data_IF_952768230673
#
_entry.id   IF_952768230673
#
_cell.length_a   1.000
_cell.length_b   1.000
_cell.length_c   1.000
_cell.angle_alpha   90.00
_cell.angle_beta   90.00
_cell.angle_gamma   90.00
#
_symmetry.space_group_name_H-M   'P 1'
#
loop_
_entity.id
_entity.type
_entity.pdbx_description
1 polymer ?
#
# COMPACT_ATOMS: atom_id res chain seq x y z
N UNK A 1 -151.07 -22.06 24.94
CA UNK A 1 -150.01 -22.09 25.10
C UNK A 1 -148.98 -22.70 26.02
N UNK A 2 -149.84 -24.28 26.57
CA UNK A 2 -148.88 -24.95 27.09
C UNK A 2 -148.76 -25.85 26.14
N UNK A 3 -149.38 -26.07 24.58
CA UNK A 3 -149.43 -27.11 23.45
C UNK A 3 -147.74 -26.62 22.75
N UNK A 4 -147.64 -25.65 22.92
CA UNK A 4 -146.27 -24.96 22.29
C UNK A 4 -145.01 -25.15 23.24
N UNK A 5 -145.01 -25.14 24.66
CA UNK A 5 -143.73 -25.45 25.34
C UNK A 5 -143.73 -26.80 25.72
N UNK A 6 -144.76 -27.69 25.55
CA UNK A 6 -144.63 -29.10 25.71
C UNK A 6 -143.83 -29.70 24.09
N UNK A 7 -144.44 -28.79 22.63
CA UNK A 7 -143.89 -29.47 21.77
C UNK A 7 -142.25 -28.95 21.49
N UNK A 8 -141.99 -27.58 21.84
CA UNK A 8 -140.71 -26.94 22.27
C UNK A 8 -139.59 -28.22 23.39
N UNK A 9 -140.43 -28.61 24.36
CA UNK A 9 -139.38 -29.63 25.73
C UNK A 9 -139.19 -30.89 25.19
N UNK A 10 -140.33 -31.56 24.04
CA UNK A 10 -139.82 -32.67 23.30
C UNK A 10 -138.77 -32.50 22.36
N UNK A 11 -138.69 -31.12 21.69
CA UNK A 11 -138.13 -31.34 20.90
C UNK A 11 -136.75 -31.09 21.20
N UNK A 12 -136.88 -30.10 22.30
CA UNK A 12 -135.33 -30.10 22.99
C UNK A 12 -134.45 -31.52 23.70
N UNK A 13 -135.66 -32.50 24.37
CA UNK A 13 -135.18 -33.78 25.29
C UNK A 13 -134.74 -34.30 23.39
N UNK A 14 -135.86 -34.61 22.87
CA UNK A 14 -135.45 -35.17 21.05
C UNK A 14 -133.72 -34.57 21.10
N UNK A 15 -133.19 -33.55 20.93
CA UNK A 15 -131.91 -32.95 20.36
C UNK A 15 -131.38 -33.17 21.83
N UNK A 16 -131.41 -33.35 22.77
CA UNK A 16 -130.33 -33.25 23.58
C UNK A 16 -130.45 -35.01 23.75
N UNK A 17 -131.29 -35.54 23.62
CA UNK A 17 -131.03 -37.28 23.36
C UNK A 17 -129.78 -37.75 22.31
N UNK A 18 -130.43 -36.61 20.63
CA UNK A 18 -129.46 -36.96 19.65
C UNK A 18 -127.51 -36.58 20.14
N UNK A 19 -127.71 -35.36 20.64
CA UNK A 19 -126.33 -34.55 21.27
C UNK A 19 -125.48 -35.74 22.26
N UNK A 20 -126.57 -36.71 23.11
CA UNK A 20 -125.34 -37.46 24.09
C UNK A 20 -125.15 -39.03 23.34
N UNK A 21 -126.52 -39.44 22.04
CA UNK A 21 -125.95 -40.31 21.41
C UNK A 21 -124.90 -40.01 20.08
N UNK A 22 -124.62 -39.21 19.95
CA UNK A 22 -123.17 -38.67 18.52
C UNK A 22 -122.42 -37.88 19.80
N UNK A 23 -122.30 -37.60 21.00
CA UNK A 23 -121.10 -37.09 21.92
C UNK A 23 -120.41 -38.60 21.82
N UNK A 24 -120.13 -40.01 22.43
CA UNK A 24 -119.16 -40.70 22.40
C UNK A 24 -118.43 -40.72 21.07
N UNK A 25 -119.05 -40.95 19.59
CA UNK A 25 -119.03 -40.87 18.63
C UNK A 25 -117.93 -39.69 18.48
N UNK A 26 -118.15 -38.82 18.67
CA UNK A 26 -117.07 -37.22 18.24
C UNK A 26 -115.72 -37.69 19.57
N UNK A 27 -115.99 -38.12 20.58
CA UNK A 27 -115.17 -38.26 21.65
C UNK A 27 -114.22 -39.03 20.89
N UNK A 28 -114.71 -40.35 20.25
CA UNK A 28 -113.65 -41.20 20.04
C UNK A 28 -113.14 -41.07 18.93
N UNK A 29 -113.02 -39.70 17.65
CA UNK A 29 -112.97 -39.52 16.40
C UNK A 29 -111.72 -38.78 17.27
N UNK A 30 -112.22 -37.48 18.60
CA UNK A 30 -110.75 -36.61 18.87
C UNK A 30 -109.51 -37.55 19.46
N UNK A 31 -110.25 -38.45 20.41
CA UNK A 31 -108.66 -39.10 20.57
C UNK A 31 -107.98 -40.35 19.92
N UNK A 32 -108.35 -40.19 18.70
CA UNK A 32 -107.50 -40.64 17.34
C UNK A 32 -106.47 -39.92 17.31
N UNK A 33 -106.95 -38.58 16.78
CA UNK A 33 -105.95 -37.68 16.54
C UNK A 33 -105.32 -37.27 17.58
N UNK A 34 -105.45 -37.53 18.81
CA UNK A 34 -104.24 -36.83 19.77
C UNK A 34 -103.56 -38.36 19.60
N UNK A 35 -104.00 -39.11 19.75
CA UNK A 35 -102.37 -40.80 19.98
C UNK A 35 -102.24 -40.56 18.81
N UNK A 36 -102.66 -40.68 17.59
CA UNK A 36 -101.58 -40.45 16.26
C UNK A 36 -100.21 -39.14 16.54
N UNK A 37 -100.62 -38.13 17.32
CA UNK A 37 -99.88 -37.36 17.35
C UNK A 37 -98.76 -37.69 18.22
N UNK A 38 -99.27 -38.07 19.77
CA UNK A 38 -98.02 -38.37 20.70
C UNK A 38 -97.42 -39.88 20.41
N UNK A 39 -98.23 -40.29 19.52
CA UNK A 39 -97.69 -41.78 19.15
C UNK A 39 -96.22 -41.44 17.91
N UNK A 40 -96.39 -40.18 17.05
CA UNK A 40 -94.95 -39.56 16.63
C UNK A 40 -94.37 -38.94 17.39
N UNK A 41 -94.83 -38.40 18.07
CA UNK A 41 -93.38 -37.86 18.83
C UNK A 41 -92.77 -38.50 20.14
N UNK A 42 -93.22 -39.57 20.67
CA UNK A 42 -92.69 -40.48 21.52
C UNK A 42 -92.15 -41.37 20.21
N UNK A 43 -90.85 -41.68 21.12
CA UNK A 43 -90.04 -43.20 20.48
C UNK A 43 -90.61 -44.50 20.81
N UNK A 44 -91.20 -44.45 19.66
CA UNK A 44 -92.92 -45.78 20.17
C UNK A 44 -92.08 -47.29 20.37
N UNK A 45 -90.86 -47.31 20.25
CA UNK A 45 -90.42 -48.89 20.36
C UNK A 45 -88.98 -48.89 21.49
N UNK A 46 -88.73 -50.05 22.16
CA UNK A 46 -87.17 -49.87 22.56
C UNK A 46 -86.22 -50.47 21.93
N UNK A 47 -86.49 -50.66 20.84
CA UNK A 47 -85.10 -50.52 20.38
C UNK A 47 -84.61 -49.09 19.46
N UNK A 48 -85.63 -48.16 19.14
CA UNK A 48 -85.13 -47.36 18.58
C UNK A 48 -84.35 -46.70 19.51
N UNK A 49 -84.97 -46.39 21.36
CA UNK A 49 -84.59 -46.28 22.26
C UNK A 49 -82.71 -46.69 22.89
N UNK A 50 -82.47 -48.03 22.34
CA UNK A 50 -81.39 -48.47 22.30
C UNK A 50 -80.50 -48.04 21.46
N UNK A 51 -81.09 -47.80 19.91
CA UNK A 51 -80.25 -47.37 18.69
C UNK A 51 -79.36 -45.74 19.48
N UNK A 52 -80.67 -45.28 20.11
CA UNK A 52 -80.11 -43.53 20.68
C UNK A 52 -79.25 -43.74 21.48
N UNK A 53 -79.07 -44.54 22.45
CA UNK A 53 -77.81 -44.82 23.68
C UNK A 53 -76.69 -45.30 23.02
N UNK A 54 -76.87 -46.75 22.50
CA UNK A 54 -75.32 -46.77 21.53
C UNK A 54 -74.82 -45.59 20.42
N UNK A 55 -76.31 -44.97 19.69
CA UNK A 55 -74.77 -44.01 19.10
C UNK A 55 -74.63 -42.51 19.75
N UNK A 56 -75.15 -42.48 20.81
CA UNK A 56 -74.69 -41.66 21.73
C UNK A 56 -73.24 -42.16 22.41
N UNK A 57 -72.92 -43.65 22.80
CA UNK A 57 -72.02 -44.17 23.25
C UNK A 57 -71.01 -44.16 22.30
N UNK A 58 -71.26 -44.13 21.01
CA UNK A 58 -70.62 -44.17 20.00
C UNK A 58 -70.10 -42.56 19.03
N UNK A 59 -71.00 -41.71 19.91
CA UNK A 59 -70.38 -40.35 19.68
C UNK A 59 -69.17 -40.35 20.56
N UNK A 60 -69.70 -40.76 21.78
CA UNK A 60 -68.44 -40.30 22.86
C UNK A 60 -67.05 -40.97 22.70
N UNK A 61 -67.07 -42.34 22.37
CA UNK A 61 -66.17 -42.76 21.39
C UNK A 61 -65.39 -42.40 20.84
N UNK A 62 -65.77 -42.17 19.65
CA UNK A 62 -65.25 -41.02 18.57
C UNK A 62 -64.89 -39.60 19.33
N UNK A 63 -65.23 -38.97 20.19
CA UNK A 63 -64.57 -37.47 20.94
C UNK A 63 -63.61 -37.79 21.21
N UNK A 64 -63.75 -38.97 22.42
CA UNK A 64 -62.64 -39.52 23.58
C UNK A 64 -61.46 -40.03 21.90
N UNK A 65 -61.53 -40.48 20.94
CA UNK A 65 -60.42 -41.06 20.33
C UNK A 65 -59.94 -39.97 19.26
N UNK A 66 -60.63 -38.89 19.01
CA UNK A 66 -60.63 -37.81 18.36
C UNK A 66 -59.60 -36.95 19.12
N UNK A 67 -60.16 -36.55 20.35
CA UNK A 67 -59.38 -36.29 21.55
C UNK A 67 -57.66 -36.58 21.90
N UNK A 68 -57.61 -38.29 21.74
CA UNK A 68 -56.23 -39.14 21.41
C UNK A 68 -55.28 -38.65 20.75
N UNK A 69 -56.04 -38.79 19.18
CA UNK A 69 -55.25 -38.60 17.94
C UNK A 69 -55.12 -37.01 18.42
N UNK A 70 -55.82 -36.29 18.67
CA UNK A 70 -55.02 -34.66 18.67
C UNK A 70 -53.67 -34.82 19.79
N UNK A 71 -54.26 -34.91 20.81
CA UNK A 71 -52.91 -35.16 21.69
C UNK A 71 -51.66 -35.96 21.46
N UNK A 72 -52.08 -37.21 20.29
CA UNK A 72 -50.58 -37.85 19.90
C UNK A 72 -49.83 -36.75 18.83
N UNK A 73 -51.07 -36.08 17.60
CA UNK A 73 -50.21 -35.39 16.75
C UNK A 73 -49.43 -34.38 17.60
N UNK A 74 -50.10 -33.80 18.20
CA UNK A 74 -49.30 -32.34 19.57
C UNK A 74 -47.98 -33.12 20.14
N UNK A 75 -48.06 -34.33 20.12
CA UNK A 75 -46.81 -34.82 21.13
C UNK A 75 -45.72 -34.92 19.95
N UNK A 76 -46.36 -35.72 18.84
CA UNK A 76 -45.32 -35.61 17.96
C UNK A 76 -44.56 -34.11 17.58
N UNK A 77 -45.68 -33.62 17.13
CA UNK A 77 -45.06 -31.80 16.91
C UNK A 77 -44.21 -31.83 18.08
N UNK A 78 -44.35 -31.75 19.13
CA UNK A 78 -43.65 -31.41 20.33
C UNK A 78 -42.43 -32.38 20.02
N UNK A 79 -42.08 -33.23 19.70
CA UNK A 79 -41.24 -33.99 19.87
C UNK A 79 -39.90 -33.74 18.87
N UNK A 80 -40.38 -33.45 16.93
CA UNK A 80 -39.96 -32.83 16.12
C UNK A 80 -39.34 -31.14 16.91
N UNK A 81 -39.99 -30.31 17.28
CA UNK A 81 -39.61 -28.87 18.06
C UNK A 81 -38.38 -29.07 18.88
N UNK A 82 -38.77 -30.39 19.76
CA UNK A 82 -37.58 -30.34 20.82
C UNK A 82 -36.16 -31.22 20.01
N UNK A 83 -36.09 -31.54 18.80
CA UNK A 83 -35.00 -32.44 18.13
C UNK A 83 -34.67 -31.20 16.98
N UNK A 84 -35.19 -30.16 16.75
CA UNK A 84 -35.05 -29.36 15.77
C UNK A 84 -34.24 -28.00 16.61
N UNK A 85 -34.38 -27.84 18.05
CA UNK A 85 -34.16 -27.29 18.99
C UNK A 85 -32.82 -27.61 19.64
N UNK A 86 -32.48 -28.68 19.64
CA UNK A 86 -31.19 -29.53 20.10
C UNK A 86 -30.46 -29.34 18.96
N UNK A 87 -30.63 -30.00 17.53
CA UNK A 87 -30.27 -29.60 16.44
C UNK A 87 -29.35 -28.28 16.16
N UNK A 88 -30.09 -27.09 16.26
CA UNK A 88 -30.00 -25.61 16.19
C UNK A 88 -29.28 -25.62 17.81
N UNK A 89 -29.60 -25.98 18.26
CA UNK A 89 -28.40 -25.69 19.42
C UNK A 89 -27.06 -26.46 19.73
N UNK A 90 -26.74 -27.24 19.29
CA UNK A 90 -25.49 -27.95 18.59
C UNK A 90 -25.17 -27.19 17.58
N UNK A 91 -25.40 -26.49 16.56
CA UNK A 91 -24.82 -25.41 15.16
C UNK A 91 -24.62 -24.12 15.95
N UNK A 92 -25.52 -23.81 16.97
CA UNK A 92 -25.18 -22.46 17.75
C UNK A 92 -23.51 -22.65 18.46
N UNK A 93 -23.45 -23.71 19.45
CA UNK A 93 -22.10 -24.16 19.73
C UNK A 93 -20.97 -24.07 19.30
N UNK A 94 -21.21 -25.19 17.94
CA UNK A 94 -20.22 -25.57 17.05
C UNK A 94 -19.81 -23.69 16.49
N UNK A 95 -20.60 -23.14 15.95
CA UNK A 95 -20.34 -21.94 15.24
C UNK A 95 -19.63 -20.97 16.42
N UNK A 96 -20.05 -21.09 17.42
CA UNK A 96 -19.82 -20.37 18.74
C UNK A 96 -18.07 -20.65 18.98
N UNK A 97 -17.80 -21.90 18.91
CA UNK A 97 -16.42 -22.48 18.99
C UNK A 97 -15.72 -22.37 17.63
N UNK A 98 -15.80 -22.43 16.60
CA UNK A 98 -15.06 -21.29 15.28
C UNK A 98 -15.45 -20.06 15.43
N UNK A 99 -16.08 -19.69 15.87
CA UNK A 99 -16.07 -18.11 16.14
C UNK A 99 -14.41 -17.55 16.96
N UNK A 100 -14.66 -18.56 18.12
CA UNK A 100 -13.34 -18.19 19.51
C UNK A 100 -11.86 -18.71 18.83
N UNK A 101 -11.89 -19.25 18.04
CA UNK A 101 -10.90 -20.58 17.12
C UNK A 101 -10.53 -18.94 16.38
N UNK A 102 -11.33 -18.74 15.23
CA UNK A 102 -11.00 -17.39 14.38
C UNK A 102 -10.57 -16.38 14.80
N UNK A 103 -11.15 -16.07 16.32
CA UNK A 103 -10.88 -14.60 16.98
C UNK A 103 -9.43 -14.83 17.71
N UNK A 104 -8.82 -16.14 18.17
CA UNK A 104 -7.72 -16.30 18.94
C UNK A 104 -7.13 -16.49 17.78
N UNK A 105 -6.86 -16.91 16.42
CA UNK A 105 -6.00 -16.54 15.27
C UNK A 105 -6.16 -15.27 14.44
N UNK A 106 -6.63 -14.72 14.67
CA UNK A 106 -6.77 -12.86 14.60
C UNK A 106 -5.83 -12.29 15.80
N UNK A 107 -6.08 -12.82 16.84
CA UNK A 107 -5.30 -12.24 17.83
C UNK A 107 -4.04 -12.56 17.83
N UNK A 108 -3.49 -13.33 17.45
CA UNK A 108 -2.18 -13.67 16.81
C UNK A 108 -1.22 -13.63 15.74
N UNK A 109 -2.15 -13.20 14.60
CA UNK A 109 -1.99 -12.20 13.54
C UNK A 109 -1.67 -10.50 13.99
N UNK A 110 -2.43 -10.22 14.32
CA UNK A 110 -2.30 -9.05 15.42
C UNK A 110 -0.93 -9.01 15.95
N UNK A 111 -1.09 -9.56 16.93
CA UNK A 111 0.53 -10.31 17.24
C UNK A 111 1.93 -10.06 16.80
N UNK A 112 1.77 -11.13 15.84
CA UNK A 112 2.66 -11.29 15.08
C UNK A 112 3.19 -9.74 14.60
N UNK A 113 2.00 -9.15 13.64
CA UNK A 113 2.23 -8.10 13.00
C UNK A 113 2.62 -6.81 13.40
N UNK A 114 2.42 -6.38 15.06
CA UNK A 114 2.73 -6.18 16.06
C UNK A 114 4.54 -6.13 16.14
N UNK A 115 4.66 -7.38 16.20
CA UNK A 115 6.04 -8.09 16.31
C UNK A 115 6.63 -7.75 15.11
N UNK A 116 6.23 -7.48 14.23
CA UNK A 116 7.12 -7.31 12.68
C UNK A 116 7.24 -6.02 12.73
N UNK A 117 6.15 -4.99 13.03
CA UNK A 117 6.65 -3.73 12.94
C UNK A 117 7.27 -3.53 13.59
N UNK A 118 7.58 -3.91 14.65
CA UNK A 118 8.96 -3.43 16.48
C UNK A 118 10.04 -3.58 15.60
N UNK A 119 10.21 -4.75 14.59
CA UNK A 119 11.54 -5.40 14.11
C UNK A 119 11.86 -4.28 13.33
N UNK A 120 10.80 -3.84 12.29
CA UNK A 120 10.96 -2.70 11.51
C UNK A 120 11.41 -1.50 11.92
N UNK A 121 10.98 -0.55 12.93
CA UNK A 121 11.19 -0.07 13.27
C UNK A 121 12.63 -0.09 13.87
N UNK A 122 13.03 -0.90 14.70
CA UNK A 122 14.36 -1.38 15.00
C UNK A 122 15.71 -1.44 14.06
N UNK A 123 15.02 -1.75 12.57
CA UNK A 123 15.85 -1.82 11.53
C UNK A 123 15.87 -0.37 11.06
N UNK A 124 14.56 -0.08 10.92
CA UNK A 124 15.27 1.86 10.42
C UNK A 124 16.31 2.23 11.03
N UNK A 125 15.61 2.60 12.74
CA UNK A 125 16.66 3.10 13.63
C UNK A 125 18.21 2.65 13.58
N UNK A 126 18.48 1.06 13.09
CA UNK A 126 19.91 0.55 12.94
C UNK A 126 20.61 1.15 11.39
N UNK A 127 19.81 1.31 10.76
CA UNK A 127 19.53 2.01 8.96
C UNK A 127 20.41 3.85 9.53
N UNK A 128 19.28 4.11 10.42
CA UNK A 128 19.97 5.70 10.48
C UNK A 128 20.85 5.84 11.18
N UNK A 129 21.73 5.06 12.45
CA UNK A 129 22.71 4.98 12.99
C UNK A 129 23.62 4.77 12.16
N UNK A 130 23.34 3.83 11.45
CA UNK A 130 24.80 3.25 10.55
C UNK A 130 24.73 4.56 9.41
N UNK A 131 23.81 5.08 8.83
CA UNK A 131 23.97 5.94 7.96
C UNK A 131 24.54 7.55 8.51
N UNK A 132 24.27 7.68 9.58
CA UNK A 132 24.54 9.04 10.18
C UNK A 132 26.51 8.90 10.67
N UNK A 133 26.83 7.27 11.17
CA UNK A 133 27.81 6.60 11.54
C UNK A 133 28.91 6.85 10.20
N UNK A 134 28.65 6.33 8.59
CA UNK A 134 29.08 6.71 7.45
C UNK A 134 29.28 8.08 7.18
N UNK A 135 28.49 9.13 6.98
CA UNK A 135 28.67 10.45 6.99
C UNK A 135 29.65 10.69 8.04
N UNK A 136 29.52 10.50 8.96
CA UNK A 136 30.70 11.08 10.07
C UNK A 136 32.34 10.61 9.58
N UNK A 137 32.38 9.25 9.19
CA UNK A 137 33.73 8.66 8.45
C UNK A 137 33.62 9.02 7.55
N UNK A 138 33.28 10.02 6.58
CA UNK A 138 33.62 10.29 5.36
C UNK A 138 33.64 12.06 5.98
N UNK A 139 34.02 11.93 6.43
CA UNK A 139 33.39 14.13 6.94
C UNK A 139 35.14 13.73 7.66
N UNK A 140 35.29 12.69 8.46
CA UNK A 140 36.69 12.58 8.79
C UNK A 140 38.15 11.88 7.99
N UNK A 141 37.22 11.26 6.89
CA UNK A 141 38.30 10.85 5.58
C UNK A 141 38.66 12.36 5.51
N UNK A 142 37.65 12.79 4.67
CA UNK A 142 38.25 14.58 3.90
C UNK A 142 38.85 14.88 4.59
N UNK A 143 38.80 15.48 6.19
CA UNK A 143 39.69 16.19 6.99
C UNK A 143 40.94 15.71 7.10
N UNK A 144 41.46 14.35 7.07
CA UNK A 144 42.43 13.37 6.91
C UNK A 144 43.05 13.38 5.45
N UNK A 145 42.67 13.68 4.39
CA UNK A 145 42.55 13.98 3.04
C UNK A 145 43.23 15.37 2.80
N UNK A 146 42.42 16.32 3.35
CA UNK A 146 43.10 17.79 3.50
C UNK A 146 44.81 17.60 4.09
N UNK A 147 44.56 17.14 5.44
CA UNK A 147 46.31 17.13 6.81
C UNK A 147 46.82 16.36 5.79
N UNK A 148 46.83 15.60 4.88
CA UNK A 148 47.71 14.84 4.34
C UNK A 148 48.35 15.05 3.16
N UNK A 149 47.44 16.38 2.63
CA UNK A 149 47.83 17.21 1.40
C UNK A 149 49.07 18.24 1.90
N UNK A 150 48.00 19.42 3.00
CA UNK A 150 49.09 20.02 3.69
C UNK A 150 50.29 19.90 3.97
N UNK A 151 50.43 18.57 4.69
CA UNK A 151 51.67 17.72 4.90
C UNK A 151 52.97 17.46 3.93
N UNK A 152 51.97 16.79 2.97
CA UNK A 152 52.82 16.46 1.32
C UNK A 152 53.71 17.78 1.25
N UNK A 153 53.23 19.01 1.24
CA UNK A 153 52.83 20.10 0.36
C UNK A 153 54.26 20.84 1.87
N UNK A 154 54.22 20.69 2.69
CA UNK A 154 55.23 21.31 3.71
C UNK A 154 56.55 20.44 3.50
N UNK A 155 56.41 19.05 3.31
CA UNK A 155 57.15 18.01 3.14
C UNK A 155 57.86 18.61 1.47
N UNK A 156 57.17 18.81 0.81
CA UNK A 156 57.98 19.28 -0.29
C UNK A 156 59.03 21.08 -0.49
N UNK A 157 58.13 21.42 0.67
CA UNK A 157 58.72 22.68 0.45
C UNK A 157 60.04 22.73 1.29
N UNK A 158 60.08 22.01 2.79
CA UNK A 158 61.13 21.10 3.18
C UNK A 158 62.62 20.74 2.21
N UNK A 159 61.89 19.68 1.62
CA UNK A 159 62.48 18.89 0.09
C UNK A 159 63.26 20.19 -0.34
N UNK A 160 63.11 20.79 -1.35
CA UNK A 160 63.32 21.91 -2.25
C UNK A 160 64.40 23.27 -1.25
N UNK A 161 64.06 23.10 0.00
CA UNK A 161 64.87 24.04 0.84
C UNK A 161 65.89 23.36 1.12
N UNK A 162 66.34 22.34 1.34
CA UNK A 162 67.15 21.01 1.64
C UNK A 162 68.24 20.95 0.23
N UNK A 163 67.78 20.82 -0.59
CA UNK A 163 68.14 21.01 -1.94
C UNK A 163 69.01 21.83 -2.32
N UNK A 164 68.16 23.27 -2.33
CA UNK A 164 68.66 24.78 -2.73
C UNK A 164 69.80 24.93 -1.23
N UNK A 165 69.96 24.53 0.22
CA UNK A 165 71.30 24.41 0.73
C UNK A 165 71.87 23.27 0.52
N UNK A 166 71.63 22.22 -0.46
CA UNK A 166 72.75 21.80 -0.68
C UNK A 166 73.79 22.30 -2.41
N UNK A 167 72.39 22.85 -3.29
CA UNK A 167 73.56 23.62 -3.93
C UNK A 167 74.26 24.40 -3.64
N UNK A 168 73.78 25.36 -2.56
CA UNK A 168 74.47 26.42 -1.81
C UNK A 168 75.80 25.85 -1.18
N UNK A 169 76.09 24.77 -0.04
CA UNK A 169 77.23 23.69 -0.10
C UNK A 169 78.38 23.99 -0.82
N UNK A 170 77.87 23.20 -2.06
CA UNK A 170 78.55 22.82 -3.24
C UNK A 170 79.20 24.07 -3.77
N UNK A 171 77.97 25.01 -3.79
CA UNK A 171 78.61 26.11 -4.43
C UNK A 171 79.68 26.69 -3.47
N UNK A 172 79.67 26.98 -2.23
CA UNK A 172 80.32 27.39 -1.55
C UNK A 172 81.90 26.45 -1.55
N UNK A 173 81.74 25.02 -0.92
CA UNK A 173 82.68 24.00 -1.61
C UNK A 173 83.70 24.57 -2.47
N UNK A 174 83.01 24.85 -3.74
CA UNK A 174 83.86 25.44 -5.07
C UNK A 174 84.72 26.85 -4.89
N UNK A 175 83.72 27.53 -3.72
CA UNK A 175 84.70 28.72 -3.77
C UNK A 175 85.77 28.59 -2.65
N UNK A 176 85.62 27.69 -2.03
CA UNK A 176 87.03 27.25 -1.20
C UNK A 176 87.96 26.69 -1.66
N UNK A 177 87.74 25.73 -2.75
CA UNK A 177 88.66 25.19 -3.53
C UNK A 177 89.49 26.08 -4.22
N UNK A 178 88.95 27.05 -4.87
CA UNK A 178 89.07 28.11 -5.57
C UNK A 178 90.24 28.99 -4.90
N UNK A 179 89.53 29.97 -3.90
CA UNK A 179 90.26 30.49 -3.13
C UNK A 179 91.68 29.91 -2.22
N UNK A 180 91.68 28.56 -1.92
CA UNK A 180 92.75 27.62 -2.25
C UNK A 180 93.46 27.95 -3.35
N UNK A 181 93.31 27.26 -4.19
CA UNK A 181 94.35 27.20 -5.43
C UNK A 181 94.49 29.04 -5.75
N UNK A 182 93.61 30.09 -5.45
CA UNK A 182 94.25 31.17 -5.46
C UNK A 182 95.11 31.48 -4.35
N UNK A 183 95.37 30.86 -3.34
CA UNK A 183 96.07 31.23 -2.23
C UNK A 183 97.62 30.36 -2.71
N UNK A 184 97.63 28.97 -3.36
CA UNK A 184 98.93 28.18 -3.75
C UNK A 184 98.86 28.51 -4.92
N UNK A 185 98.58 30.02 -6.02
CA UNK A 185 98.90 30.59 -6.84
C UNK A 185 100.23 31.41 -6.31
N UNK A 186 99.61 32.47 -5.26
CA UNK A 186 99.93 33.35 -4.87
C UNK A 186 101.45 33.14 -3.98
N UNK A 187 101.00 32.14 -3.01
CA UNK A 187 102.34 31.60 -2.83
C UNK A 187 103.74 30.84 -3.43
N UNK A 188 103.06 30.24 -4.97
CA UNK A 188 104.24 29.82 -5.97
C UNK A 188 104.61 32.02 -5.96
N UNK A 189 103.33 32.30 -6.73
CA UNK A 189 104.29 34.10 -7.21
C UNK A 189 105.17 34.73 -6.05
N UNK A 190 104.60 34.60 -4.60
CA UNK A 190 105.84 35.21 -4.00
C UNK A 190 107.06 34.16 -3.63
N UNK A 191 106.75 33.11 -3.96
CA UNK A 191 108.29 31.93 -4.11
C UNK A 191 108.87 32.47 -5.15
N UNK A 192 108.33 32.72 -6.27
CA UNK A 192 108.86 33.00 -7.75
C UNK A 192 109.34 34.73 -7.95
N UNK A 193 108.61 35.78 -6.88
CA UNK A 193 109.11 36.74 -6.02
C UNK A 193 110.47 36.70 -5.26
N UNK A 194 110.82 35.87 -4.99
CA UNK A 194 111.43 35.66 -3.62
C UNK A 194 113.20 34.88 -4.13
N UNK A 195 112.41 34.42 -5.28
CA UNK A 195 113.73 33.61 -5.71
C UNK A 195 113.98 34.81 -7.05
N UNK A 196 112.93 35.78 -7.40
CA UNK A 196 113.08 36.72 -8.17
C UNK A 196 114.21 37.62 -8.03
N UNK A 197 114.14 38.01 -6.38
CA UNK A 197 114.59 39.08 -5.38
C UNK A 197 115.89 38.75 -5.49
N UNK A 198 115.76 37.38 -5.33
CA UNK A 198 117.31 36.49 -4.77
C UNK A 198 118.03 36.95 -5.99
N UNK A 199 117.73 36.62 -7.14
CA UNK A 199 118.06 37.04 -8.44
C UNK A 199 118.38 38.38 -8.85
N UNK A 200 117.35 39.28 -8.76
CA UNK A 200 117.69 40.51 -9.07
C UNK A 200 118.31 40.91 -7.78
N UNK A 201 118.42 40.83 -6.77
CA UNK A 201 119.48 41.23 -5.77
C UNK A 201 120.92 40.63 -5.84
N UNK A 202 120.48 39.42 -6.82
CA UNK A 202 122.52 38.79 -7.53
C UNK A 202 122.35 39.95 -8.96
N UNK A 203 121.54 40.24 -9.39
CA UNK A 203 121.52 40.81 -10.84
C UNK A 203 121.68 42.61 -10.24
N UNK A 204 121.26 42.69 -8.88
CA UNK A 204 121.49 44.27 -8.27
C UNK A 204 122.88 44.83 -7.86
N UNK A 205 123.61 43.76 -8.16
CA UNK A 205 125.25 43.78 -8.14
C UNK A 205 125.64 43.93 -9.40
N UNK A 206 124.79 44.08 -10.33
CA UNK A 206 125.04 44.44 -11.72
C UNK A 206 124.32 45.11 -12.31
N UNK A 207 124.22 46.83 -11.67
CA UNK A 207 123.48 47.37 -12.76
C UNK A 207 121.89 47.95 -12.76
N UNK A 208 121.65 48.94 -11.27
CA UNK A 208 120.76 50.36 -12.02
C UNK A 208 120.34 50.59 -13.36
N UNK A 209 118.95 50.47 -13.14
CA UNK A 209 117.53 51.78 -13.52
C UNK A 209 117.75 52.22 -14.71
N UNK A 210 116.22 53.03 -15.37
CA UNK A 210 115.11 52.62 -14.99
C UNK A 210 114.32 53.23 -16.22
N UNK A 211 113.10 52.51 -16.15
CA UNK A 211 112.29 53.39 -17.36
C UNK A 211 110.87 52.90 -17.22
N UNK A 212 109.51 53.83 -17.43
CA UNK A 212 108.30 53.21 -17.32
C UNK A 212 107.30 54.37 -18.48
N UNK A 213 105.93 54.08 -18.35
CA UNK A 213 105.20 53.29 -18.82
C UNK A 213 104.26 53.89 -20.05
N UNK A 214 103.59 52.77 -21.03
CA UNK A 214 102.28 53.13 -22.09
C UNK A 214 101.56 52.12 -21.58
N UNK A 215 99.70 52.44 -21.12
CA UNK A 215 99.05 53.28 -21.63
C UNK A 215 98.16 52.35 -21.95
N UNK A 216 96.49 51.94 -21.61
CA UNK A 216 95.74 51.14 -22.62
C UNK A 216 94.55 51.77 -22.62
N UNK A 217 93.18 51.46 -22.84
CA UNK A 217 92.60 50.55 -23.52
C UNK A 217 92.03 49.58 -24.03
N UNK A 218 91.71 48.35 -24.72
CA UNK A 218 90.32 47.57 -25.01
C UNK A 218 89.41 47.46 -24.66
N UNK A 219 88.02 48.03 -24.71
CA UNK A 219 87.13 47.48 -24.04
C UNK A 219 86.50 46.19 -24.43
N UNK A 220 86.26 45.68 -23.12
CA UNK A 220 84.83 44.52 -22.75
C UNK A 220 83.81 44.04 -23.92
N UNK A 221 83.81 43.14 -24.59
CA UNK A 221 82.62 42.21 -24.83
C UNK A 221 81.60 41.86 -23.50
N UNK A 222 80.27 42.30 -23.37
CA UNK A 222 79.58 41.78 -23.24
C UNK A 222 79.20 40.54 -21.92
N UNK A 223 78.32 40.35 -21.30
CA UNK A 223 76.94 39.78 -20.50
C UNK A 223 76.47 41.01 -19.35
N UNK A 224 75.22 40.72 -18.90
CA UNK A 224 74.07 40.08 -18.92
C UNK A 224 72.57 40.03 -19.30
N UNK A 225 71.63 39.85 -19.58
CA UNK A 225 70.28 39.28 -18.94
C UNK A 225 69.05 39.33 -19.16
N UNK A 226 68.19 38.72 -19.25
CA UNK A 226 67.04 38.78 -18.83
C UNK A 226 65.76 38.87 -19.96
N UNK A 227 64.50 37.51 -19.25
CA UNK A 227 62.96 38.05 -19.52
C UNK A 227 62.53 37.77 -21.20
N UNK A 228 61.94 37.07 -21.30
CA UNK A 228 60.83 36.42 -20.80
C UNK A 228 59.48 35.95 -21.58
N UNK A 229 59.18 34.77 -21.03
CA UNK A 229 57.82 34.61 -21.75
C UNK A 229 57.07 33.81 -23.24
N UNK A 230 57.09 33.38 -23.67
CA UNK A 230 56.16 32.55 -24.85
C UNK A 230 55.32 32.20 -23.75
N UNK A 231 53.88 32.23 -24.71
CA UNK A 231 52.37 32.16 -24.31
C UNK A 231 52.61 30.08 -24.50
N UNK A 232 51.99 29.24 -23.37
CA UNK A 232 51.56 27.95 -24.00
C UNK A 232 50.03 27.80 -24.48
N UNK A 233 49.95 26.94 -25.40
CA UNK A 233 48.74 27.27 -25.88
C UNK A 233 47.73 26.11 -24.63
N UNK A 234 46.56 26.77 -24.85
CA UNK A 234 45.22 26.07 -24.57
C UNK A 234 45.38 24.28 -24.99
N UNK A 235 44.54 23.67 -24.03
CA UNK A 235 43.40 23.17 -24.62
C UNK A 235 42.39 22.96 -23.62
N UNK A 236 41.05 22.07 -24.25
CA UNK A 236 39.87 22.43 -23.78
C UNK A 236 39.54 21.44 -22.45
N UNK A 237 38.34 21.73 -21.84
CA UNK A 237 37.53 21.91 -20.63
C UNK A 237 37.58 20.21 -20.47
N UNK A 238 36.85 19.32 -19.88
CA UNK A 238 36.56 17.89 -19.70
C UNK A 238 35.04 18.19 -19.33
N UNK A 239 33.87 17.06 -20.10
CA UNK A 239 32.96 17.32 -20.02
C UNK A 239 32.13 17.07 -18.63
N UNK A 240 31.19 17.69 -18.75
CA UNK A 240 30.08 17.74 -17.51
C UNK A 240 29.56 16.18 -17.44
N UNK A 241 29.51 15.84 -15.77
CA UNK A 241 29.01 14.68 -15.99
C UNK A 241 27.57 14.68 -15.67
N UNK A 242 27.04 14.05 -16.18
CA UNK A 242 25.30 14.17 -16.38
C UNK A 242 24.76 14.14 -14.87
N UNK A 243 23.78 14.84 -14.90
CA UNK A 243 22.85 14.86 -13.30
C UNK A 243 22.09 13.90 -13.90
N UNK A 244 21.63 12.50 -13.14
CA UNK A 244 20.80 12.32 -13.43
C UNK A 244 19.59 12.43 -12.87
N UNK A 245 19.22 13.40 -11.99
CA UNK A 245 17.97 13.96 -11.33
C UNK A 245 17.81 14.81 -12.09
N UNK A 246 18.32 15.87 -13.24
CA UNK A 246 17.71 16.29 -14.17
C UNK A 246 16.51 15.79 -15.46
N UNK A 247 17.21 14.83 -15.46
CA UNK A 247 16.45 14.16 -16.86
C UNK A 247 15.24 13.21 -16.20
N UNK A 248 15.34 12.91 -15.40
CA UNK A 248 13.75 12.64 -14.34
C UNK A 248 13.09 14.35 -14.33
N UNK A 249 13.39 15.21 -14.15
CA UNK A 249 12.16 15.86 -13.86
C UNK A 249 11.80 16.85 -15.36
N UNK A 250 12.94 16.79 -16.84
CA UNK A 250 12.45 17.34 -17.94
C UNK A 250 11.79 15.94 -18.58
N UNK A 251 10.66 15.54 -18.32
CA UNK A 251 9.76 14.12 -18.32
C UNK A 251 8.66 14.99 -18.44
N UNK A 252 7.90 15.25 -19.73
CA UNK A 252 6.72 16.05 -19.93
C UNK A 252 5.94 14.94 -18.78
N UNK A 253 5.32 15.94 -17.85
CA UNK A 253 4.13 15.20 -16.96
C UNK A 253 3.10 14.72 -18.01
N UNK A 254 2.22 13.97 -17.85
CA UNK A 254 1.56 13.21 -19.15
C UNK A 254 0.37 14.48 -18.43
N UNK A 255 -0.12 15.37 -19.37
CA UNK A 255 -1.06 16.09 -18.99
C UNK A 255 -1.93 15.67 -19.00
N UNK A 256 -2.89 15.29 -17.59
CA UNK A 256 -3.92 14.49 -17.58
C UNK A 256 -5.43 14.88 -17.90
N UNK A 257 -5.54 15.22 -19.44
CA UNK A 257 -5.91 15.94 -20.45
C UNK A 257 -7.64 15.98 -19.84
N UNK A 258 -8.24 16.75 -18.60
CA UNK A 258 -9.29 17.20 -18.39
C UNK A 258 -9.57 17.87 -19.11
N UNK A 259 -10.85 17.46 -19.92
CA UNK A 259 -11.86 18.47 -20.79
C UNK A 259 -12.36 18.81 -19.56
N UNK A 260 -13.28 20.05 -20.18
CA UNK A 260 -14.19 20.69 -19.48
C UNK A 260 -15.37 20.45 -18.52
N UNK A 261 -15.64 19.52 -18.69
CA UNK A 261 -16.71 18.61 -18.16
C UNK A 261 -16.17 18.41 -16.69
N UNK A 262 -15.10 18.76 -16.09
CA UNK A 262 -14.54 18.57 -14.84
C UNK A 262 -14.72 19.74 -14.25
N UNK A 263 -15.06 20.65 -14.76
CA UNK A 263 -15.42 21.66 -13.91
C UNK A 263 -16.38 21.95 -13.36
N UNK A 264 -17.59 21.36 -13.21
CA UNK A 264 -18.70 21.22 -12.37
C UNK A 264 -18.66 20.09 -11.80
N UNK A 265 -18.61 19.95 -11.46
CA UNK A 265 -18.24 18.32 -10.75
C UNK A 265 -18.00 18.45 -8.77
N UNK A 266 -18.64 17.95 -8.35
CA UNK A 266 -18.14 17.85 -6.94
C UNK A 266 -16.92 17.09 -6.61
N UNK A 267 -16.20 18.08 -5.86
CA UNK A 267 -14.76 17.93 -5.29
C UNK A 267 -14.56 16.51 -5.13
N UNK A 268 -15.32 15.67 -4.05
CA UNK A 268 -14.99 14.53 -3.87
C UNK A 268 -14.82 13.70 -5.52
N UNK A 269 -15.91 13.88 -6.22
CA UNK A 269 -15.64 12.93 -7.24
C UNK A 269 -15.01 13.44 -8.60
N UNK A 270 -14.02 14.51 -8.38
CA UNK A 270 -13.33 15.03 -9.30
C UNK A 270 -11.65 14.53 -9.11
N UNK A 271 -11.39 14.26 -7.37
CA UNK A 271 -10.59 13.81 -6.67
C UNK A 271 -10.69 11.71 -7.23
N UNK A 272 -11.69 11.74 -7.40
CA UNK A 272 -12.07 10.23 -7.66
C UNK A 272 -11.63 9.79 -9.44
N UNK A 273 -12.13 10.82 -10.11
CA UNK A 273 -11.77 10.89 -11.57
C UNK A 273 -10.38 11.03 -11.72
N UNK A 274 -9.20 11.97 -10.60
CA UNK A 274 -7.96 12.56 -11.10
C UNK A 274 -7.22 10.79 -10.29
N UNK A 275 -7.38 10.40 -9.23
CA UNK A 275 -6.94 9.33 -9.30
C UNK A 275 -7.23 7.96 -10.21
N UNK A 276 -8.28 7.69 -10.44
CA UNK A 276 -8.61 6.90 -11.76
C UNK A 276 -7.82 7.07 -13.15
N UNK A 277 -7.31 8.50 -13.78
CA UNK A 277 -6.90 8.89 -14.85
C UNK A 277 -5.28 8.31 -14.02
N UNK A 278 -5.12 8.90 -13.08
CA UNK A 278 -3.03 8.59 -12.48
C UNK A 278 -3.30 7.28 -12.63
N UNK A 279 -3.92 6.15 -11.95
CA UNK A 279 -3.95 5.02 -11.89
C UNK A 279 -3.65 3.98 -13.65
N UNK A 280 -4.59 4.29 -14.73
CA UNK A 280 -3.87 4.24 -15.91
C UNK A 280 -2.87 4.87 -16.58
N UNK A 281 -2.43 5.75 -15.89
CA UNK A 281 -1.81 6.49 -16.59
C UNK A 281 -0.17 5.10 -15.93
N UNK A 282 -0.05 5.22 -14.60
CA UNK A 282 0.62 4.62 -13.79
C UNK A 282 1.23 2.77 -14.59
N UNK A 283 -0.34 2.51 -14.85
CA UNK A 283 -0.07 1.02 -15.46
C UNK A 283 0.22 0.81 -16.89
N UNK A 284 0.19 2.01 -17.58
CA UNK A 284 0.76 1.91 -18.88
C UNK A 284 2.27 1.93 -18.87
N UNK A 285 2.69 2.66 -17.72
CA UNK A 285 4.63 3.58 -17.93
C UNK A 285 5.23 2.06 -17.22
N UNK A 286 4.01 1.18 -16.32
CA UNK A 286 4.93 0.39 -15.73
C UNK A 286 4.42 -1.09 -16.51
N UNK A 287 4.23 -1.25 -17.40
CA UNK A 287 3.44 -2.33 -19.01
C UNK A 287 3.34 -3.74 -18.24
N UNK A 288 3.05 -4.76 -18.93
CA UNK A 288 2.87 -5.98 -18.33
C UNK A 288 3.23 -6.30 -16.54
N UNK A 289 4.19 -5.96 -16.10
CA UNK A 289 4.91 -6.29 -15.09
C UNK A 289 4.17 -5.81 -14.16
N UNK A 290 3.35 -4.90 -14.35
CA UNK A 290 2.40 -3.79 -12.97
C UNK A 290 1.55 -5.07 -12.49
N UNK A 291 1.49 -5.39 -10.97
CA UNK A 291 0.66 -5.35 -10.15
C UNK A 291 -0.93 -4.94 -10.71
N UNK A 292 -0.97 -4.10 -11.14
CA UNK A 292 -2.03 -2.80 -11.58
C UNK A 292 -2.95 -3.71 -12.95
N UNK A 293 -1.94 -4.12 -13.47
CA UNK A 293 -2.55 -4.62 -15.16
C UNK A 293 -3.37 -5.99 -14.96
N UNK A 294 -3.59 -6.94 -14.01
CA UNK A 294 -4.81 -7.81 -13.57
C UNK A 294 -5.23 -7.22 -12.86
N UNK A 295 -5.99 -6.27 -11.99
CA UNK A 295 -6.59 -5.94 -11.88
C UNK A 295 -7.85 -4.50 -12.67
N UNK A 296 -6.90 -3.79 -13.67
CA UNK A 296 -8.32 -2.95 -14.73
C UNK A 296 -8.33 -4.30 -15.85
N UNK A 297 -7.89 -5.46 -15.88
CA UNK A 297 -8.34 -6.46 -16.87
C UNK A 297 -10.17 -7.19 -16.30
N UNK A 298 -11.03 -7.09 -17.56
CA UNK A 298 -12.29 -6.95 -17.29
C UNK A 298 -12.66 -8.77 -16.86
N UNK A 299 -13.21 -8.37 -15.15
CA UNK A 299 -13.45 -9.71 -14.82
C UNK A 299 -13.08 -9.79 -13.07
N UNK A 300 -12.39 -9.26 -12.83
CA UNK A 300 -12.02 -8.98 -11.53
C UNK A 300 -13.11 -8.23 -10.67
N UNK A 301 -14.04 -9.27 -9.59
CA UNK A 301 -15.23 -9.12 -8.49
C UNK A 301 -14.96 -7.99 -8.03
N UNK A 302 -16.39 -6.96 -8.02
CA UNK A 302 -16.34 -5.83 -7.24
C UNK A 302 -16.96 -5.98 -5.78
N UNK A 303 -16.20 -4.69 -5.31
CA UNK A 303 -16.66 -4.42 -3.68
C UNK A 303 -17.46 -3.19 -3.72
N UNK A 304 -18.03 -3.04 -3.21
CA UNK A 304 -19.14 -1.51 -3.19
C UNK A 304 -19.00 -0.34 -2.80
N UNK A 305 -18.26 0.74 -3.40
CA UNK A 305 -18.88 1.98 -2.85
C UNK A 305 -18.57 2.46 -4.92
N UNK A 306 -19.12 3.35 -5.54
CA UNK A 306 -19.21 4.18 -6.85
C UNK A 306 -17.74 3.81 -7.36
N UNK A 307 -17.54 2.90 -7.73
CA UNK A 307 -15.78 2.01 -7.65
C UNK A 307 -14.85 2.94 -8.56
N UNK A 308 -13.61 3.08 -7.93
CA UNK A 308 -12.74 4.00 -8.79
C UNK A 308 -12.22 2.91 -9.62
N UNK A 309 -12.21 1.44 -9.43
CA UNK A 309 -11.83 0.52 -10.33
C UNK A 309 -12.27 0.97 -11.53
N UNK A 310 -13.78 0.57 -11.23
CA UNK A 310 -15.18 0.73 -12.54
C UNK A 310 -14.75 1.88 -13.36
N UNK A 311 -14.11 2.55 -13.00
CA UNK A 311 -13.90 3.85 -13.69
C UNK A 311 -12.24 3.95 -14.38
N UNK A 312 -11.34 3.49 -13.58
CA UNK A 312 -10.25 3.27 -14.15
C UNK A 312 -10.71 2.22 -15.45
N UNK A 313 -11.11 1.22 -14.93
CA UNK A 313 -11.43 0.10 -16.32
C UNK A 313 -12.25 0.86 -17.28
N UNK A 314 -13.16 1.71 -17.17
CA UNK A 314 -13.82 2.50 -18.62
C UNK A 314 -13.04 3.21 -18.71
N UNK A 315 -11.92 4.18 -18.66
CA UNK A 315 -10.88 4.85 -19.00
C UNK A 315 -9.67 3.98 -19.84
N UNK A 316 -8.98 3.10 -19.25
CA UNK A 316 -8.22 1.90 -19.77
C UNK A 316 -9.21 1.87 -21.09
N UNK A 317 -10.40 1.01 -21.13
CA UNK A 317 -11.38 0.72 -22.46
C UNK A 317 -11.61 1.90 -23.47
N UNK A 318 -11.40 2.89 -22.90
CA UNK A 318 -12.05 4.20 -24.35
C UNK A 318 -10.33 4.16 -24.77
N UNK A 319 -9.47 4.34 -23.65
CA UNK A 319 -8.00 4.55 -24.76
C UNK A 319 -7.80 3.79 -25.57
N UNK A 320 -8.12 2.34 -24.84
CA UNK A 320 -7.54 0.72 -25.84
C UNK A 320 -8.55 1.05 -27.42
N UNK A 321 -9.60 1.41 -26.95
CA UNK A 321 -10.21 1.44 -28.36
C UNK A 321 -9.65 2.94 -29.32
N UNK A 322 -9.19 3.78 -28.84
CA UNK A 322 -8.04 4.77 -29.98
C UNK A 322 -7.12 4.54 -30.33
N UNK A 323 -6.96 3.43 -29.91
CA UNK A 323 -5.79 2.59 -30.49
C UNK A 323 -5.43 1.40 -31.58
N UNK A 324 -6.10 2.11 -32.47
CA UNK A 324 -5.50 1.42 -33.82
C UNK A 324 -5.36 2.91 -34.39
N UNK A 325 -3.96 2.74 -35.23
CA UNK A 325 -3.09 2.37 -36.46
C UNK A 325 -1.96 2.96 -36.64
N UNK A 326 -0.80 3.63 -35.46
CA UNK A 326 0.33 3.11 -35.13
C UNK A 326 1.23 2.03 -35.24
N UNK A 327 0.96 0.98 -35.79
CA UNK A 327 1.96 -0.03 -36.06
C UNK A 327 2.24 -0.44 -37.29
N UNK A 328 3.23 0.17 -38.07
CA UNK A 328 4.25 -0.35 -39.27
C UNK A 328 5.36 0.11 -39.58
N UNK A 329 6.68 0.25 -38.97
CA UNK A 329 7.62 0.34 -39.30
C UNK A 329 8.62 -1.06 -39.44
N UNK A 330 9.10 -1.46 -40.59
CA UNK A 330 9.56 -2.40 -40.58
C UNK A 330 10.94 -2.42 -40.60
N UNK A 331 11.66 -3.25 -39.55
CA UNK A 331 13.31 -3.01 -39.32
C UNK A 331 13.81 -3.50 -40.59
N UNK A 332 14.68 -2.59 -41.40
CA UNK A 332 15.76 -3.62 -42.20
C UNK A 332 16.71 -3.68 -40.97
N UNK A 333 16.63 -5.03 -41.86
CA UNK A 333 18.34 -5.78 -41.00
C UNK A 333 19.27 -5.45 -42.43
N UNK A 334 20.42 -4.36 -42.03
CA UNK A 334 20.88 -4.15 -42.45
C UNK A 334 22.57 -5.36 -41.79
N UNK A 335 22.51 -5.94 -42.86
CA UNK A 335 24.14 -6.72 -42.99
C UNK A 335 25.45 -5.44 -43.10
#
# INVERSE_FOLDING_TARGET
MIATALTFLLGFLLALLLALLFAPVLWRKSRSFARREFEATMPASANEIRAEFDFVRAEAALKVRQAEIGIAEMRDRMARALAELGSARTEIADRSRTLRELQAEMAGYVAERDKLRQTFFALEGQERDLAAGLDEARRDGALQAEELEALALRFRETSDLAEERKVELVAAETRIERLEDSLRALERASLEKDTLIRLLRHEAEKGTAPGKPHGGPLKAGAIPGLAGRTPVSTPSPPPRAEDPLGDALARPRPEIGLGPAAAGMDPGERLAEIAAHAIVATARREGPSSPLAPLLAPGSEASSVPDLAARARRLAAASDREAPVQAEVPVRRAE
#
